data_IF_717591132064
#
_entry.id   IF_717591132064
#
_cell.length_a   1.000
_cell.length_b   1.000
_cell.length_c   1.000
_cell.angle_alpha   90.00
_cell.angle_beta   90.00
_cell.angle_gamma   90.00
#
_symmetry.space_group_name_H-M   'P 1'
#
loop_
_entity.id
_entity.type
_entity.pdbx_description
1 polymer ?
#
# COMPACT_ATOMS: atom_id res chain seq x y z
N UNK A 1 -47.22 -15.23 16.44
CA UNK A 1 -45.39 -15.71 16.83
C UNK A 1 -44.46 -16.09 15.46
N UNK A 2 -45.20 -16.16 14.36
CA UNK A 2 -44.19 -16.51 13.06
C UNK A 2 -43.44 -15.24 12.46
N UNK A 3 -44.08 -13.99 12.62
CA UNK A 3 -43.93 -13.12 11.74
C UNK A 3 -42.66 -12.23 12.78
N UNK A 4 -42.38 -12.71 14.30
CA UNK A 4 -41.45 -12.12 15.06
C UNK A 4 -39.97 -13.19 15.02
N UNK A 5 -40.00 -14.21 14.62
CA UNK A 5 -39.36 -14.94 14.12
C UNK A 5 -38.50 -14.85 13.05
N UNK A 6 -39.27 -14.33 12.03
CA UNK A 6 -39.21 -13.91 10.54
C UNK A 6 -38.10 -12.31 10.83
N UNK A 7 -38.63 -11.58 11.34
CA UNK A 7 -38.32 -10.30 11.45
C UNK A 7 -36.76 -10.18 12.38
N UNK A 8 -36.28 -11.40 13.32
CA UNK A 8 -35.79 -11.41 14.35
C UNK A 8 -34.05 -12.21 13.36
N UNK A 9 -34.79 -12.82 12.38
CA UNK A 9 -33.57 -13.95 11.40
C UNK A 9 -33.17 -13.01 10.29
N UNK A 10 -33.99 -11.60 9.81
CA UNK A 10 -33.77 -10.79 8.83
C UNK A 10 -33.31 -9.81 9.32
N UNK A 11 -32.59 -9.37 10.80
CA UNK A 11 -32.19 -8.57 11.37
C UNK A 11 -30.93 -9.09 11.41
N UNK A 12 -30.73 -10.52 12.20
CA UNK A 12 -29.52 -10.49 12.14
C UNK A 12 -28.61 -10.91 11.11
N UNK A 13 -28.86 -11.15 9.65
CA UNK A 13 -28.45 -11.28 8.68
C UNK A 13 -28.12 -9.97 8.04
N UNK A 14 -29.07 -8.68 8.22
CA UNK A 14 -28.70 -7.27 8.04
C UNK A 14 -27.09 -6.78 9.10
N UNK A 15 -26.92 -7.02 10.36
CA UNK A 15 -25.96 -6.63 10.81
C UNK A 15 -24.40 -7.42 10.49
N UNK A 16 -24.33 -8.44 9.74
CA UNK A 16 -23.02 -9.06 9.34
C UNK A 16 -22.78 -8.54 8.45
N UNK A 17 -23.29 -7.86 7.60
CA UNK A 17 -22.62 -6.64 6.66
C UNK A 17 -22.18 -5.20 7.16
N UNK A 18 -21.78 -5.29 8.06
CA UNK A 18 -20.68 -4.63 8.84
C UNK A 18 -19.56 -4.61 8.30
N UNK A 19 -18.99 -3.98 7.04
CA UNK A 19 -17.98 -4.03 6.61
C UNK A 19 -17.18 -3.22 7.80
N UNK A 20 -16.27 -3.77 8.56
CA UNK A 20 -15.91 -3.14 9.49
C UNK A 20 -14.37 -2.24 8.94
N UNK A 21 -14.88 -0.96 8.57
CA UNK A 21 -14.10 0.52 7.76
C UNK A 21 -13.26 0.63 9.00
N UNK A 22 -12.09 -0.11 8.77
CA UNK A 22 -11.25 0.50 9.90
C UNK A 22 -10.86 1.62 9.27
N UNK A 23 -11.00 2.77 10.10
CA UNK A 23 -11.04 4.28 9.77
C UNK A 23 -9.58 4.95 10.27
N UNK A 24 -8.49 4.55 9.65
CA UNK A 24 -7.36 5.00 10.28
C UNK A 24 -6.74 6.77 9.92
N UNK A 25 -6.34 7.35 10.96
CA UNK A 25 -6.24 8.88 10.69
C UNK A 25 -5.61 9.28 9.71
N UNK A 26 -6.08 10.14 9.13
CA UNK A 26 -4.95 10.53 7.51
C UNK A 26 -4.46 9.75 6.81
N UNK A 27 -5.88 8.90 6.37
CA UNK A 27 -5.80 7.45 5.47
C UNK A 27 -4.59 8.37 4.08
N UNK A 28 -5.27 9.13 3.81
CA UNK A 28 -4.34 9.35 2.23
C UNK A 28 -2.81 9.16 2.70
N UNK A 29 -2.11 10.14 4.09
CA UNK A 29 -0.73 10.23 4.07
C UNK A 29 -0.34 8.81 5.15
N UNK A 30 -1.22 7.66 5.38
CA UNK A 30 -0.70 6.41 5.51
C UNK A 30 -1.07 5.69 4.05
N UNK A 31 -1.72 5.64 3.43
CA UNK A 31 -0.99 4.84 1.77
C UNK A 31 -0.03 5.60 1.27
N UNK A 32 0.03 6.76 1.56
CA UNK A 32 1.46 7.11 0.38
C UNK A 32 2.37 7.02 1.09
N UNK A 33 2.88 7.11 2.71
CA UNK A 33 3.48 6.14 3.06
C UNK A 33 3.73 4.56 3.16
N UNK A 34 3.21 4.07 2.75
CA UNK A 34 3.07 2.60 2.91
C UNK A 34 3.68 2.80 1.58
N UNK A 35 2.90 3.11 0.51
CA UNK A 35 3.28 3.25 -1.15
C UNK A 35 4.78 3.46 -1.06
N UNK A 36 5.34 4.71 -0.04
CA UNK A 36 6.78 4.73 -0.29
C UNK A 36 7.89 4.40 0.48
N UNK A 37 7.17 3.32 1.05
CA UNK A 37 8.08 2.33 2.00
C UNK A 37 8.18 1.36 0.97
N UNK A 38 7.10 1.08 0.61
CA UNK A 38 7.18 0.04 -0.37
C UNK A 38 8.43 -0.04 -1.97
N UNK A 39 8.46 1.46 -2.16
CA UNK A 39 8.92 1.96 -3.25
C UNK A 39 11.02 1.88 -2.71
N UNK A 40 10.81 2.25 -1.43
CA UNK A 40 11.98 1.94 -1.01
C UNK A 40 12.48 1.16 -1.05
N UNK A 41 12.11 -0.12 -0.43
CA UNK A 41 12.25 -1.34 -0.37
C UNK A 41 12.02 -2.06 -1.87
N UNK A 42 11.62 -1.95 -3.08
CA UNK A 42 12.24 -2.70 -4.13
C UNK A 42 13.45 -1.43 -5.07
N UNK A 43 13.64 -0.53 -4.26
CA UNK A 43 14.96 0.39 -4.73
C UNK A 43 16.18 -0.51 -3.97
N UNK A 44 15.91 -0.76 -2.71
CA UNK A 44 16.83 -1.69 -1.94
C UNK A 44 17.30 -2.92 -1.98
N UNK A 45 16.29 -3.20 -2.98
CA UNK A 45 16.32 -4.75 -3.39
C UNK A 45 17.77 -5.55 -3.79
N UNK A 46 18.43 -6.65 -3.29
CA UNK A 46 19.57 -6.51 -3.42
C UNK A 46 19.20 -8.08 -4.25
N UNK A 47 20.32 -7.61 -5.86
CA UNK A 47 20.33 -8.45 -7.01
C UNK A 47 20.44 -10.23 -5.92
N UNK A 48 19.54 -11.31 -6.82
CA UNK A 48 19.47 -12.33 -6.14
C UNK A 48 19.53 -13.19 -7.55
N UNK A 49 20.12 -14.78 -7.43
CA UNK A 49 20.31 -15.65 -8.19
C UNK A 49 19.05 -16.20 -8.71
N UNK A 50 18.65 -16.76 -9.63
CA UNK A 50 17.88 -17.58 -10.29
C UNK A 50 17.61 -18.81 -9.32
N UNK A 51 15.83 -18.86 -9.50
CA UNK A 51 15.40 -20.36 -8.92
C UNK A 51 15.34 -21.03 -9.75
N UNK A 52 15.73 -21.95 -8.69
CA UNK A 52 15.72 -23.59 -9.39
C UNK A 52 14.74 -24.43 -9.74
N UNK A 53 13.68 -24.15 -9.98
CA UNK A 53 12.24 -25.08 -10.21
C UNK A 53 12.55 -26.56 -10.28
N UNK A 54 13.39 -26.65 -11.27
CA UNK A 54 13.32 -28.74 -11.41
C UNK A 54 13.43 -29.12 -10.56
N UNK A 55 12.48 -29.49 -10.48
CA UNK A 55 12.23 -30.92 -9.24
C UNK A 55 12.26 -32.18 -9.80
N UNK A 56 12.20 -32.28 -10.90
CA UNK A 56 11.95 -33.93 -11.37
C UNK A 56 12.54 -34.23 -12.49
N UNK A 57 13.49 -35.48 -12.84
CA UNK A 57 14.11 -35.70 -13.06
C UNK A 57 13.56 -36.54 -14.41
N UNK A 58 14.00 -36.73 -16.05
CA UNK A 58 13.67 -37.43 -16.89
C UNK A 58 14.34 -38.76 -17.04
N UNK A 59 14.06 -39.85 -17.83
CA UNK A 59 14.17 -41.06 -17.71
C UNK A 59 15.80 -40.97 -18.26
N UNK A 60 16.34 -40.41 -18.69
CA UNK A 60 17.80 -39.85 -18.77
C UNK A 60 18.60 -39.41 -17.52
N UNK A 61 18.01 -39.05 -16.39
CA UNK A 61 18.42 -38.18 -15.37
C UNK A 61 19.03 -36.53 -15.61
N UNK A 62 18.12 -36.30 -16.14
CA UNK A 62 18.34 -34.99 -16.47
C UNK A 62 17.29 -34.05 -15.87
N UNK A 63 17.12 -32.84 -15.24
CA UNK A 63 16.47 -32.57 -14.58
C UNK A 63 15.41 -31.67 -15.07
N UNK A 64 14.33 -31.79 -15.19
CA UNK A 64 13.11 -30.87 -15.99
C UNK A 64 12.36 -29.98 -14.79
N UNK A 65 12.19 -29.25 -15.65
CA UNK A 65 11.47 -27.54 -14.90
C UNK A 65 12.22 -26.40 -16.01
N UNK A 66 11.82 -25.14 -14.98
CA UNK A 66 12.03 -24.05 -15.67
C UNK A 66 13.45 -23.31 -14.25
N UNK A 67 14.27 -22.65 -15.42
CA UNK A 67 14.80 -21.64 -14.28
C UNK A 67 14.37 -20.19 -14.01
N UNK A 68 13.88 -19.66 -13.08
CA UNK A 68 13.35 -18.55 -13.26
C UNK A 68 14.29 -17.02 -12.48
N UNK A 69 14.20 -16.43 -12.96
CA UNK A 69 14.93 -15.16 -12.24
C UNK A 69 14.40 -14.75 -11.35
N UNK A 70 14.76 -14.36 -10.15
CA UNK A 70 13.99 -14.45 -8.79
C UNK A 70 13.20 -12.68 -9.04
N UNK A 71 13.73 -12.21 -9.89
CA UNK A 71 13.25 -10.69 -10.13
C UNK A 71 11.11 -10.90 -10.91
N UNK A 72 11.17 -12.08 -11.18
CA UNK A 72 10.48 -12.43 -12.51
C UNK A 72 9.09 -13.54 -11.60
N UNK A 73 9.87 -14.22 -10.57
CA UNK A 73 9.02 -15.06 -9.51
C UNK A 73 8.05 -14.41 -8.51
N UNK A 74 7.22 -15.33 -8.90
CA UNK A 74 5.81 -14.46 -7.71
C UNK A 74 6.76 -14.80 -5.61
N UNK A 75 7.48 -15.51 -5.80
CA UNK A 75 8.16 -15.56 -4.59
C UNK A 75 8.57 -14.20 -4.05
N UNK A 76 9.11 -13.53 -5.15
CA UNK A 76 9.73 -12.08 -4.48
C UNK A 76 9.22 -11.11 -4.10
N UNK A 77 7.44 -11.32 -4.34
CA UNK A 77 6.29 -10.24 -4.19
C UNK A 77 5.93 -11.00 -2.52
N UNK A 78 5.28 -12.23 -2.27
CA UNK A 78 5.48 -12.56 -0.84
C UNK A 78 6.39 -12.23 -0.18
N UNK A 79 7.83 -12.43 -0.36
CA UNK A 79 8.47 -12.02 0.84
C UNK A 79 9.18 -10.75 0.65
N UNK A 80 8.57 -9.91 0.38
CA UNK A 80 8.37 -8.24 -0.07
C UNK A 80 7.84 -7.77 0.61
N UNK A 81 6.10 -8.59 0.73
CA UNK A 81 4.75 -7.61 0.83
C UNK A 81 5.05 -8.23 2.48
N UNK A 82 4.94 -9.20 3.28
CA UNK A 82 5.16 -9.95 3.91
C UNK A 82 6.19 -9.33 5.21
N UNK A 83 7.27 -8.36 4.90
CA UNK A 83 7.82 -8.20 5.59
C UNK A 83 7.95 -6.82 5.70
N UNK A 84 6.94 -5.94 4.32
CA UNK A 84 6.85 -4.53 4.32
C UNK A 84 6.22 -3.81 5.30
N UNK A 85 5.24 -4.56 5.92
CA UNK A 85 4.13 -3.62 6.94
C UNK A 85 5.17 -3.59 8.64
N UNK A 86 6.06 -4.15 8.41
CA UNK A 86 7.16 -4.27 9.43
C UNK A 86 8.24 -3.40 9.51
N UNK A 87 8.53 -2.61 8.33
CA UNK A 87 9.18 -1.53 8.14
C UNK A 87 8.97 -0.34 8.76
N UNK A 88 7.10 0.03 8.57
CA UNK A 88 6.84 1.57 9.46
C UNK A 88 6.90 1.50 11.20
N UNK A 89 8.05 1.36 11.14
CA UNK A 89 8.62 1.11 12.55
C UNK A 89 8.81 2.78 13.29
N UNK A 90 9.40 3.64 12.67
CA UNK A 90 9.86 5.21 12.55
C UNK A 90 8.92 5.98 12.00
N UNK A 91 7.75 6.03 12.14
CA UNK A 91 6.49 6.76 11.46
C UNK A 91 6.17 7.72 13.03
N UNK A 92 5.70 9.19 12.28
CA UNK A 92 4.98 9.80 13.55
C UNK A 92 3.32 10.49 13.09
N UNK A 93 2.35 10.62 13.37
CA UNK A 93 1.27 11.34 12.97
C UNK A 93 1.02 12.47 13.82
N UNK A 94 1.49 13.81 12.94
CA UNK A 94 1.76 14.73 13.12
C UNK A 94 0.95 15.82 12.79
N UNK A 95 0.49 16.93 12.95
CA UNK A 95 1.11 18.62 12.36
C UNK A 95 1.69 19.21 11.83
N UNK A 96 2.56 18.71 10.44
CA UNK A 96 3.56 19.52 10.10
C UNK A 96 3.20 20.88 10.11
N UNK A 97 1.91 21.54 10.12
CA UNK A 97 2.51 23.67 10.52
C UNK A 97 1.10 23.28 11.61
N UNK A 98 1.62 24.31 12.70
CA UNK A 98 0.40 24.77 13.67
C UNK A 98 -0.74 24.68 13.34
N UNK A 99 -2.30 24.07 13.61
CA UNK A 99 -3.62 24.11 13.37
C UNK A 99 -3.69 23.45 12.23
N UNK A 100 -2.52 22.68 11.57
CA UNK A 100 -2.72 22.00 10.26
C UNK A 100 -3.17 20.42 10.49
N UNK A 101 -3.80 19.64 9.63
CA UNK A 101 -4.11 19.03 9.85
C UNK A 101 -3.16 17.69 9.85
N UNK A 102 -3.31 16.40 10.57
CA UNK A 102 -2.29 15.35 11.26
C UNK A 102 -1.95 14.51 9.83
N UNK A 103 -0.65 14.01 9.78
CA UNK A 103 -0.40 13.60 8.64
C UNK A 103 0.85 12.14 8.85
N UNK A 104 0.78 11.43 8.48
CA UNK A 104 1.57 10.03 9.02
C UNK A 104 3.30 10.69 7.99
N UNK A 105 4.47 10.82 8.88
CA UNK A 105 5.33 10.79 8.32
C UNK A 105 6.91 10.27 8.67
N UNK A 106 7.29 9.83 7.96
CA UNK A 106 8.77 9.03 8.43
C UNK A 106 9.71 10.18 8.66
N UNK A 107 10.62 9.61 9.45
CA UNK A 107 11.77 10.49 9.67
C UNK A 107 12.65 11.12 8.66
N UNK A 108 12.91 12.35 8.10
CA UNK A 108 13.70 13.06 7.40
C UNK A 108 14.05 14.29 7.73
N UNK A 109 15.09 14.86 6.95
CA UNK A 109 15.49 16.02 7.32
C UNK A 109 14.63 17.00 6.77
N UNK A 110 13.56 16.71 6.17
CA UNK A 110 12.47 18.23 5.72
C UNK A 110 11.61 18.17 6.78
N UNK A 111 11.79 17.10 8.24
CA UNK A 111 10.30 17.41 8.88
C UNK A 111 10.79 17.96 10.29
N UNK A 112 10.05 18.82 10.60
CA UNK A 112 10.52 19.49 11.63
C UNK A 112 10.91 18.84 12.79
N UNK A 113 11.86 18.90 13.61
CA UNK A 113 12.50 19.11 14.84
C UNK A 113 11.88 19.01 15.73
N UNK A 114 11.05 19.34 16.06
CA UNK A 114 9.38 19.86 16.79
C UNK A 114 8.83 18.35 16.87
N UNK A 115 8.63 17.68 15.87
CA UNK A 115 7.78 16.61 15.88
C UNK A 115 8.74 15.31 16.11
N UNK A 116 7.56 14.51 16.91
CA UNK A 116 7.75 13.19 18.17
C UNK A 116 7.90 12.35 17.13
N UNK A 117 8.85 11.75 16.56
CA UNK A 117 8.53 10.95 16.00
C UNK A 117 8.49 9.21 16.85
N UNK A 118 7.27 8.74 16.80
CA UNK A 118 6.98 7.22 17.11
C UNK A 118 8.10 6.72 17.44
N UNK A 119 8.23 5.90 18.69
CA UNK A 119 8.85 4.88 18.85
C UNK A 119 7.82 4.26 20.17
N UNK A 120 8.25 3.76 21.39
CA UNK A 120 7.72 3.40 22.80
C UNK A 120 6.51 3.99 22.83
N UNK A 121 6.21 5.30 22.86
CA UNK A 121 5.16 5.95 23.37
C UNK A 121 3.87 6.10 22.22
N UNK A 122 3.71 5.71 21.27
CA UNK A 122 2.61 5.75 20.90
C UNK A 122 2.60 4.61 19.52
N UNK A 123 2.44 3.60 20.37
CA UNK A 123 2.93 1.76 19.55
C UNK A 123 1.20 1.48 19.02
N UNK A 124 -0.03 2.28 19.51
CA UNK A 124 -1.28 2.11 18.90
C UNK A 124 -1.21 2.92 17.48
N UNK A 125 -1.10 3.93 17.35
CA UNK A 125 -1.03 4.52 16.40
C UNK A 125 0.26 3.90 15.73
N UNK A 126 1.54 3.14 16.01
CA UNK A 126 2.01 2.67 15.09
C UNK A 126 1.25 0.99 14.60
N UNK A 127 0.59 0.18 15.44
CA UNK A 127 -0.39 -0.41 15.46
C UNK A 127 -1.42 -0.46 14.36
N UNK A 128 -1.95 0.47 14.44
CA UNK A 128 -3.31 1.05 13.53
C UNK A 128 -2.31 1.09 12.41
N UNK A 129 -1.70 1.74 12.08
CA UNK A 129 -0.48 1.93 10.42
C UNK A 129 -0.13 0.41 10.10
N UNK A 130 0.14 0.01 10.46
CA UNK A 130 0.48 -1.36 10.27
C UNK A 130 -0.04 -2.52 9.59
N UNK A 131 -1.64 -2.55 10.38
CA UNK A 131 -2.69 -3.09 10.42
C UNK A 131 -3.63 -2.51 8.61
N UNK A 132 -3.26 -1.16 8.96
CA UNK A 132 -3.64 -0.51 7.46
C UNK A 132 -3.61 -0.90 6.44
N UNK A 133 -1.31 -0.81 6.43
CA UNK A 133 -0.67 -2.07 5.41
C UNK A 133 -0.93 -3.29 4.97
N UNK A 134 -1.78 -4.36 6.07
CA UNK A 134 -1.51 -4.79 5.88
C UNK A 134 -3.26 -5.44 4.90
N UNK A 135 -4.07 -4.45 5.49
CA UNK A 135 -5.64 -4.58 4.66
C UNK A 135 -5.24 -3.99 3.36
N UNK A 136 -4.22 -2.95 3.03
CA UNK A 136 -4.03 -2.07 1.75
C UNK A 136 -3.30 -3.45 0.55
N UNK A 137 -2.43 -3.74 1.42
CA UNK A 137 -1.50 -4.96 0.93
C UNK A 137 -2.22 -6.08 0.67
N UNK A 138 -3.53 -7.10 1.09
CA UNK A 138 -3.87 -7.79 1.02
C UNK A 138 -5.18 -7.89 0.53
N UNK A 139 -5.61 -6.71 -0.22
CA UNK A 139 -6.72 -6.25 -0.91
C UNK A 139 -6.10 -6.25 -2.28
N UNK A 140 -5.05 -5.23 -2.71
CA UNK A 140 -4.45 -5.13 -3.62
C UNK A 140 -2.98 -5.84 -4.04
N UNK A 141 -2.74 -7.31 -3.87
CA UNK A 141 -1.82 -7.48 -3.80
C UNK A 141 -1.80 -7.99 -5.59
N UNK A 142 -2.61 -8.81 -6.18
CA UNK A 142 -2.55 -9.10 -7.49
C UNK A 142 -2.28 -7.82 -8.36
N UNK A 143 -3.12 -6.58 -8.71
CA UNK A 143 -2.79 -5.34 -9.00
C UNK A 143 -1.41 -4.50 -8.15
N UNK A 144 -1.13 -4.36 -7.29
CA UNK A 144 0.38 -3.85 -6.83
C UNK A 144 1.32 -4.90 -7.42
N UNK A 145 1.26 -6.37 -7.87
CA UNK A 145 2.46 -7.13 -8.44
C UNK A 145 2.43 -6.68 -9.71
N UNK A 146 0.95 -6.24 -10.34
CA UNK A 146 0.63 -6.21 -11.96
C UNK A 146 1.95 -4.53 -12.16
N UNK A 147 1.26 -3.63 -11.23
CA UNK A 147 2.33 -2.14 -11.24
C UNK A 147 3.43 -2.59 -10.87
N UNK A 148 3.54 -3.15 -10.34
CA UNK A 148 5.31 -3.34 -10.14
C UNK A 148 6.06 -4.43 -11.22
N UNK A 149 5.58 -4.92 -12.14
CA UNK A 149 6.06 -5.63 -13.23
C UNK A 149 6.00 -5.11 -14.61
N UNK A 150 5.23 -4.37 -14.44
CA UNK A 150 4.97 -3.54 -16.02
C UNK A 150 6.14 -2.37 -15.77
N UNK A 151 6.87 -1.80 -15.18
CA UNK A 151 8.02 -0.85 -14.82
C UNK A 151 8.08 0.18 -15.79
N UNK A 152 7.09 0.76 -16.25
CA UNK A 152 6.39 1.49 -17.23
C UNK A 152 5.01 2.54 -16.57
N UNK A 153 5.29 3.12 -15.60
CA UNK A 153 4.75 4.07 -15.16
C UNK A 153 4.89 5.56 -15.82
N UNK A 154 4.43 5.52 -16.69
CA UNK A 154 4.95 6.86 -17.86
C UNK A 154 5.04 7.93 -17.17
N UNK A 155 4.10 8.34 -16.05
CA UNK A 155 4.41 9.89 -15.53
C UNK A 155 4.37 9.86 -14.41
N UNK A 156 3.84 8.33 -13.57
CA UNK A 156 2.50 8.29 -12.57
C UNK A 156 3.56 7.74 -11.43
N UNK A 157 3.69 8.33 -10.22
CA UNK A 157 4.47 7.85 -8.86
C UNK A 157 3.60 6.22 -8.32
N UNK A 158 4.21 5.21 -8.09
CA UNK A 158 3.51 3.93 -7.49
C UNK A 158 2.83 4.51 -6.36
N UNK A 159 3.06 5.66 -5.69
CA UNK A 159 2.14 6.38 -4.95
C UNK A 159 0.98 6.75 -5.40
N UNK A 160 0.94 7.41 -6.07
CA UNK A 160 -0.25 7.87 -6.63
C UNK A 160 -1.41 7.19 -7.10
N UNK A 161 -0.63 5.85 -7.88
CA UNK A 161 -1.50 4.50 -8.21
C UNK A 161 -2.21 4.15 -7.01
N UNK A 162 -1.28 3.25 -6.53
CA UNK A 162 -1.63 2.70 -5.03
C UNK A 162 -3.02 3.63 -4.73
N UNK A 163 -2.46 4.89 -4.32
CA UNK A 163 -3.12 6.15 -3.39
C UNK A 163 -4.41 6.46 -3.95
N UNK A 164 -4.31 6.92 -5.27
CA UNK A 164 -5.10 7.80 -5.79
C UNK A 164 -6.26 6.63 -6.71
N UNK A 165 -5.94 5.34 -7.39
CA UNK A 165 -6.20 4.69 -8.06
C UNK A 165 -7.03 3.51 -7.34
N UNK A 166 -5.98 2.41 -6.69
CA UNK A 166 -6.22 1.27 -6.26
C UNK A 166 -6.96 1.48 -4.73
N UNK A 167 -6.58 2.16 -3.85
CA UNK A 167 -6.82 1.86 -2.53
C UNK A 167 -8.02 3.30 -2.60
N UNK A 168 -7.91 4.16 -3.14
CA UNK A 168 -8.52 5.40 -3.43
C UNK A 168 -8.65 6.03 -1.51
N UNK A 169 -7.56 6.05 -1.26
CA UNK A 169 -7.31 6.51 0.49
C UNK A 169 -7.16 8.01 0.04
N UNK A 170 -6.60 8.75 -1.49
CA UNK A 170 -6.52 9.88 -1.84
C UNK A 170 -7.59 10.38 -2.49
N UNK A 171 -8.28 11.48 -2.00
CA UNK A 171 -9.25 12.24 -2.91
C UNK A 171 -7.95 12.97 -3.98
N UNK A 172 -8.44 13.14 -5.42
CA UNK A 172 -7.93 14.24 -6.44
C UNK A 172 -8.59 15.37 -6.19
N UNK A 173 -7.85 16.16 -6.12
CA UNK A 173 -8.04 18.02 -5.83
C UNK A 173 -8.45 18.02 -7.29
N UNK A 174 -9.59 19.15 -7.65
CA UNK A 174 -10.07 18.63 -9.05
C UNK A 174 -8.88 19.95 -9.83
N UNK A 175 -8.34 19.36 -10.96
CA UNK A 175 -7.44 20.10 -11.37
C UNK A 175 -8.15 21.83 -11.87
N UNK A 176 -7.72 23.11 -11.44
CA UNK A 176 -8.08 24.01 -12.01
C UNK A 176 -7.01 24.28 -13.46
N UNK A 177 -8.14 23.84 -14.37
CA UNK A 177 -8.22 24.58 -15.81
C UNK A 177 -7.22 25.36 -15.79
N UNK A 178 -5.32 25.51 -16.04
CA UNK A 178 -5.12 26.46 -16.19
C UNK A 178 -5.63 27.27 -17.59
N UNK A 179 -5.91 28.62 -17.91
CA UNK A 179 -6.55 29.18 -19.18
C UNK A 179 -5.22 29.61 -19.68
N UNK A 180 -5.44 28.64 -21.04
CA UNK A 180 -4.73 29.13 -21.92
C UNK A 180 -4.67 30.43 -22.58
N UNK A 181 -3.79 31.50 -22.76
CA UNK A 181 -4.41 32.97 -23.11
C UNK A 181 -4.62 32.65 -24.86
N UNK A 182 -5.86 33.11 -24.72
CA UNK A 182 -6.35 32.88 -26.43
C UNK A 182 -5.46 34.34 -26.69
N UNK A 183 -4.66 33.74 -27.57
CA UNK A 183 -3.82 34.39 -28.91
C UNK A 183 -4.69 35.15 -30.07
N UNK A 184 -4.63 36.52 -29.59
CA UNK A 184 -6.04 37.31 -30.55
C UNK A 184 -4.74 37.59 -31.97
N UNK A 185 -5.53 37.53 -32.81
CA UNK A 185 -4.76 37.54 -34.53
C UNK A 185 -6.61 37.55 -35.38
N UNK A 186 -6.97 38.71 -35.46
CA UNK A 186 -6.96 39.56 -36.93
C UNK A 186 -7.90 40.48 -36.10
#
# INVERSE_FOLDING_TARGET
MIVSRGILLLAATLAMFCNVAFAIEAKCSACKLVADTLTEKLEKEKPRNSLDMRGRLDGQGNRIGEIIKYRDSELRFVEMFENLCDDLKVVALSNLTEGGPKEWVKKSANVPAKVVFSGSKNKEDVKSLQHYCHSVVEEHEEDLIGLIKEDQHKDESLSDLLCKVLSKACREKPKKKEKKPLKSEL
#
